data_IF_129060585734
#
_entry.id   IF_129060585734
#
_cell.length_a   1.000
_cell.length_b   1.000
_cell.length_c   1.000
_cell.angle_alpha   90.00
_cell.angle_beta   90.00
_cell.angle_gamma   90.00
#
_symmetry.space_group_name_H-M   'P 1'
#
loop_
_entity.id
_entity.type
_entity.pdbx_description
1 polymer ?
#
# COMPACT_ATOMS: atom_id res chain seq x y z
N UNK A 1 -12.98 -6.91 -6.92
CA UNK A 1 -11.98 -6.41 -7.70
C UNK A 1 -11.08 -7.74 -8.13
N UNK A 2 -10.20 -7.32 -8.89
CA UNK A 2 -9.18 -8.23 -9.90
C UNK A 2 -7.59 -8.53 -8.77
N UNK A 3 -7.92 -7.97 -7.87
CA UNK A 3 -6.15 -7.95 -6.86
C UNK A 3 -5.15 -8.18 -7.80
N UNK A 4 -5.29 -7.46 -9.00
CA UNK A 4 -3.68 -7.58 -9.97
C UNK A 4 -3.98 -7.76 -11.31
N UNK A 5 -5.17 -9.35 -11.36
CA UNK A 5 -5.35 -9.89 -12.82
C UNK A 5 -5.91 -8.88 -13.86
N UNK A 6 -6.81 -7.49 -13.46
CA UNK A 6 -7.04 -6.90 -14.43
C UNK A 6 -6.40 -5.67 -14.64
N UNK A 7 -5.40 -5.57 -14.36
CA UNK A 7 -4.24 -4.80 -14.57
C UNK A 7 -4.42 -4.49 -16.25
N UNK A 8 -4.17 -5.55 -16.50
CA UNK A 8 -3.73 -5.66 -18.32
C UNK A 8 -4.78 -5.77 -19.31
N UNK A 9 -4.32 -5.89 -20.32
CA UNK A 9 -5.05 -5.94 -21.55
C UNK A 9 -4.87 -7.19 -22.06
N UNK A 10 -6.89 -7.70 -21.84
CA UNK A 10 -6.75 -8.99 -22.33
C UNK A 10 -7.49 -9.20 -23.77
N UNK A 11 -7.17 -10.08 -24.88
CA UNK A 11 -7.94 -10.30 -25.87
C UNK A 11 -9.32 -9.76 -25.88
N UNK A 12 -10.23 -10.56 -24.94
CA UNK A 12 -11.64 -10.13 -25.28
C UNK A 12 -12.02 -8.66 -24.86
N UNK A 13 -11.02 -8.12 -23.89
CA UNK A 13 -11.25 -5.97 -24.27
C UNK A 13 -11.24 -5.65 -25.25
N UNK A 14 -10.19 -5.98 -25.99
CA UNK A 14 -9.80 -5.74 -27.45
C UNK A 14 -11.20 -6.09 -28.17
N UNK A 15 -11.52 -7.45 -28.54
CA UNK A 15 -12.52 -7.74 -29.16
C UNK A 15 -13.92 -7.29 -28.93
N UNK A 16 -14.42 -7.04 -27.75
CA UNK A 16 -15.70 -6.00 -27.16
C UNK A 16 -15.73 -4.94 -27.96
N UNK A 17 -14.81 -4.15 -27.72
CA UNK A 17 -14.22 -2.81 -28.09
C UNK A 17 -14.22 -2.51 -29.95
N UNK A 18 -13.80 -3.44 -30.47
CA UNK A 18 -13.86 -3.59 -32.08
C UNK A 18 -15.35 -3.89 -32.25
N UNK A 19 -16.20 -5.09 -31.91
CA UNK A 19 -17.07 -5.15 -31.59
C UNK A 19 -18.16 -4.00 -31.79
N UNK A 20 -18.14 -3.41 -30.93
CA UNK A 20 -19.08 -2.30 -30.31
C UNK A 20 -19.09 -1.24 -31.73
N UNK A 21 -17.00 -1.12 -31.63
CA UNK A 21 -17.53 0.11 -33.02
C UNK A 21 -18.05 -0.56 -34.42
N UNK A 22 -17.82 -1.60 -34.82
CA UNK A 22 -18.37 -2.36 -36.08
C UNK A 22 -19.83 -2.39 -35.93
N UNK A 23 -20.39 -2.64 -35.10
CA UNK A 23 -21.97 -2.86 -34.62
C UNK A 23 -22.36 -1.59 -34.68
N UNK A 24 -21.59 -0.45 -34.34
CA UNK A 24 -22.50 0.88 -33.67
C UNK A 24 -23.42 0.36 -32.48
N UNK A 25 -23.09 -0.37 -31.35
CA UNK A 25 -23.93 -1.03 -30.50
C UNK A 25 -23.12 -1.10 -29.04
N UNK A 26 -23.64 -1.32 -28.09
CA UNK A 26 -23.30 -1.49 -26.44
C UNK A 26 -22.86 -3.27 -27.05
N UNK A 27 -21.71 -3.48 -26.39
CA UNK A 27 -21.21 -4.86 -26.81
C UNK A 27 -20.60 -5.05 -25.03
N UNK A 28 -21.03 -6.16 -24.19
CA UNK A 28 -20.72 -6.70 -23.17
C UNK A 28 -20.57 -8.11 -23.38
N UNK A 29 -19.06 -7.98 -22.56
CA UNK A 29 -18.74 -9.56 -22.37
C UNK A 29 -18.71 -9.76 -20.97
N UNK A 30 -18.89 -11.21 -19.77
CA UNK A 30 -18.58 -11.62 -18.74
C UNK A 30 -17.49 -12.12 -18.73
N UNK A 31 -16.37 -12.67 -18.25
CA UNK A 31 -15.65 -14.04 -17.90
C UNK A 31 -16.65 -14.83 -16.48
N UNK A 32 -16.84 -16.04 -16.75
CA UNK A 32 -16.93 -16.53 -15.43
C UNK A 32 -15.63 -16.87 -14.76
N UNK A 33 -15.70 -17.71 -13.70
CA UNK A 33 -14.78 -17.38 -12.82
C UNK A 33 -13.82 -18.66 -13.39
N UNK A 34 -14.28 -19.88 -13.78
CA UNK A 34 -13.50 -20.96 -14.58
C UNK A 34 -12.71 -20.44 -16.44
N UNK A 35 -13.45 -19.46 -16.85
CA UNK A 35 -12.55 -18.72 -17.59
C UNK A 35 -11.03 -18.04 -17.27
N UNK A 36 -11.94 -17.56 -16.25
CA UNK A 36 -10.75 -16.39 -15.64
C UNK A 36 -9.31 -17.43 -15.17
N UNK A 37 -9.80 -18.34 -15.00
CA UNK A 37 -8.50 -19.04 -14.02
C UNK A 37 -7.57 -20.07 -15.10
N UNK A 38 -8.22 -19.84 -16.45
CA UNK A 38 -8.15 -20.69 -17.83
C UNK A 38 -6.86 -19.27 -18.80
N UNK A 39 -7.29 -18.13 -18.38
CA UNK A 39 -6.83 -17.42 -19.30
C UNK A 39 -6.30 -16.10 -18.88
N UNK A 40 -6.45 -15.37 -17.67
CA UNK A 40 -6.01 -14.63 -16.91
C UNK A 40 -4.81 -15.01 -16.47
N UNK A 41 -4.07 -13.82 -16.41
CA UNK A 41 -2.40 -13.66 -15.87
C UNK A 41 -2.28 -14.35 -14.24
N UNK A 42 -1.46 -15.11 -13.84
CA UNK A 42 -1.50 -15.62 -12.96
C UNK A 42 -0.05 -14.84 -12.21
N UNK A 43 -0.18 -15.74 -10.85
CA UNK A 43 1.49 -15.31 -9.77
C UNK A 43 1.57 -16.32 -9.58
N UNK A 44 3.26 -16.15 -8.57
CA UNK A 44 4.06 -17.10 -8.06
C UNK A 44 4.23 -18.55 -8.24
N UNK A 45 4.67 -18.31 -9.25
CA UNK A 45 5.05 -19.48 -10.18
C UNK A 45 7.32 -19.86 -10.10
N UNK A 46 7.77 -20.20 -8.73
CA UNK A 46 9.11 -19.93 -8.82
C UNK A 46 9.28 -21.10 -8.35
N UNK A 47 11.02 -21.61 -8.37
CA UNK A 47 11.40 -22.83 -8.27
C UNK A 47 12.59 -21.86 -7.46
N UNK A 48 12.56 -22.06 -6.14
CA UNK A 48 13.46 -21.29 -5.54
C UNK A 48 14.79 -22.41 -4.88
N UNK A 49 16.45 -21.49 -4.88
CA UNK A 49 16.78 -22.93 -3.81
C UNK A 49 17.78 -21.71 -3.05
N UNK A 50 17.72 -21.65 -1.66
CA UNK A 50 18.26 -20.97 -0.71
C UNK A 50 19.33 -21.26 -0.16
N UNK A 51 20.36 -20.33 0.49
CA UNK A 51 21.25 -20.81 1.34
C UNK A 51 21.30 -19.35 2.27
N UNK A 52 20.98 -19.89 3.90
CA UNK A 52 21.55 -18.43 4.94
C UNK A 52 22.90 -19.07 5.22
N UNK A 53 23.75 -18.18 5.87
CA UNK A 53 24.37 -18.13 6.03
C UNK A 53 24.59 -17.52 7.82
N UNK A 54 25.04 -17.92 8.78
CA UNK A 54 24.85 -17.67 10.12
C UNK A 54 26.37 -17.38 11.18
N UNK A 55 26.88 -17.09 11.61
CA UNK A 55 27.72 -16.78 12.67
C UNK A 55 27.50 -17.82 13.74
N UNK A 56 28.56 -17.88 14.66
CA UNK A 56 28.56 -18.73 15.84
C UNK A 56 27.31 -18.05 17.07
N UNK A 57 26.84 -16.94 16.71
CA UNK A 57 25.93 -15.54 17.63
C UNK A 57 24.67 -16.31 17.08
N UNK A 58 24.33 -16.56 15.90
CA UNK A 58 23.58 -17.19 15.25
C UNK A 58 22.81 -15.50 14.35
N UNK A 59 23.78 -14.98 14.24
CA UNK A 59 23.75 -13.76 13.15
C UNK A 59 23.58 -13.91 11.61
N UNK A 60 22.37 -13.43 11.03
CA UNK A 60 22.89 -13.86 9.47
C UNK A 60 23.99 -13.16 9.23
N UNK A 61 24.70 -13.26 8.26
CA UNK A 61 26.41 -12.82 7.88
C UNK A 61 25.60 -13.03 6.39
N UNK A 62 25.00 -14.07 5.76
CA UNK A 62 24.90 -13.77 3.99
C UNK A 62 23.55 -14.86 3.68
N UNK A 63 23.04 -14.32 2.35
CA UNK A 63 21.97 -14.87 2.03
C UNK A 63 22.05 -15.15 0.50
N UNK A 64 21.95 -16.18 0.04
CA UNK A 64 22.26 -16.76 -1.19
C UNK A 64 20.89 -16.83 -1.83
N UNK A 65 20.34 -16.76 -3.05
CA UNK A 65 19.16 -16.84 -3.66
C UNK A 65 19.06 -17.42 -5.29
N UNK A 66 19.05 -18.31 -5.58
CA UNK A 66 18.99 -19.03 -6.79
C UNK A 66 17.39 -19.07 -7.25
N UNK A 67 16.68 -18.50 -8.14
CA UNK A 67 15.79 -18.45 -8.92
C UNK A 67 15.45 -18.43 -10.11
N UNK A 68 14.05 -19.99 -10.53
CA UNK A 68 13.74 -20.09 -11.72
C UNK A 68 12.24 -19.59 -11.66
N UNK A 69 12.09 -18.31 -12.57
CA UNK A 69 10.63 -17.35 -12.71
C UNK A 69 10.38 -18.33 -13.75
N UNK A 70 9.04 -18.73 -13.84
CA UNK A 70 8.05 -18.77 -15.03
C UNK A 70 7.62 -17.49 -15.67
N UNK A 71 7.25 -17.06 -16.40
CA UNK A 71 7.43 -15.89 -17.42
C UNK A 71 5.58 -16.21 -18.03
N UNK A 72 5.42 -17.76 -18.16
CA UNK A 72 3.99 -17.86 -19.37
C UNK A 72 4.67 -18.21 -20.78
N UNK A 73 3.52 -18.26 -21.49
CA UNK A 73 3.91 -18.68 -23.07
C UNK A 73 4.09 -16.90 -23.52
N UNK A 74 3.62 -15.86 -22.96
CA UNK A 74 4.40 -14.68 -23.59
C UNK A 74 4.14 -13.82 -22.73
N UNK A 75 5.36 -12.51 -22.71
CA UNK A 75 5.32 -11.60 -21.71
C UNK A 75 3.48 -10.88 -21.73
N UNK A 76 3.47 -11.13 -20.35
CA UNK A 76 2.18 -9.20 -19.70
C UNK A 76 3.01 -8.22 -19.24
N UNK A 77 2.46 -7.22 -18.85
CA UNK A 77 2.62 -5.72 -18.66
C UNK A 77 3.93 -5.57 -18.04
N UNK A 78 3.73 -6.59 -16.21
CA UNK A 78 5.08 -6.06 -15.56
C UNK A 78 5.80 -7.70 -15.56
N UNK A 79 5.37 -8.98 -16.69
CA UNK A 79 6.29 -10.27 -16.24
C UNK A 79 7.51 -9.58 -16.13
N UNK A 80 8.41 -9.26 -16.57
CA UNK A 80 10.07 -9.02 -16.40
C UNK A 80 10.40 -8.54 -14.72
N UNK A 81 9.04 -7.42 -14.34
CA UNK A 81 9.45 -6.59 -13.29
C UNK A 81 9.35 -7.44 -12.03
N UNK A 82 8.07 -7.79 -12.33
CA UNK A 82 7.42 -8.95 -10.76
C UNK A 82 8.11 -9.69 -10.20
N UNK A 83 8.44 -10.89 -11.34
CA UNK A 83 8.81 -12.05 -10.32
C UNK A 83 10.76 -12.44 -10.32
N UNK A 84 11.11 -10.95 -11.04
CA UNK A 84 13.25 -10.73 -11.04
C UNK A 84 12.84 -9.75 -10.60
N UNK A 85 12.82 -8.93 -10.60
CA UNK A 85 13.18 -7.39 -10.18
C UNK A 85 12.71 -7.49 -8.83
N UNK A 86 11.30 -7.42 -8.36
CA UNK A 86 11.09 -6.98 -7.22
C UNK A 86 11.50 -8.00 -6.27
N UNK A 87 11.51 -9.42 -6.99
CA UNK A 87 11.15 -10.09 -6.28
C UNK A 87 12.91 -10.35 -5.20
N UNK A 88 13.61 -9.89 -6.09
CA UNK A 88 15.25 -9.76 -5.44
C UNK A 88 15.41 -8.90 -4.70
N UNK A 89 14.48 -7.69 -4.98
CA UNK A 89 14.97 -6.52 -3.44
C UNK A 89 13.86 -7.22 -2.44
N UNK A 90 13.49 -7.32 -2.35
CA UNK A 90 12.31 -8.16 -1.51
C UNK A 90 13.12 -9.16 -0.27
N UNK A 91 14.18 -9.73 -0.88
CA UNK A 91 14.33 -10.71 -0.35
C UNK A 91 15.55 -10.53 1.16
N UNK A 92 15.10 -9.47 1.25
CA UNK A 92 15.81 -8.70 2.18
C UNK A 92 15.06 -8.91 3.84
N UNK A 93 13.90 -9.17 3.70
CA UNK A 93 13.43 -8.77 4.23
C UNK A 93 13.25 -7.62 5.74
N UNK A 94 12.67 -8.34 6.95
CA UNK A 94 13.53 -7.39 8.16
C UNK A 94 14.53 -7.49 8.95
N UNK A 95 15.45 -7.86 7.99
CA UNK A 95 16.73 -8.43 8.55
C UNK A 95 18.22 -7.76 8.52
N UNK A 96 19.08 -7.82 9.32
CA UNK A 96 20.08 -7.22 8.76
C UNK A 96 21.92 -8.06 8.33
N UNK A 97 21.25 -8.75 7.12
CA UNK A 97 21.72 -9.72 6.48
C UNK A 97 22.71 -8.70 5.56
N UNK A 98 24.26 -8.38 5.92
CA UNK A 98 25.09 -7.90 5.13
C UNK A 98 24.74 -8.20 4.17
N UNK A 99 25.52 -9.49 3.38
CA UNK A 99 25.77 -9.60 2.18
C UNK A 99 24.41 -10.71 1.18
N UNK A 100 23.81 -10.39 0.35
CA UNK A 100 22.85 -10.74 -0.29
C UNK A 100 23.00 -11.27 -1.55
N UNK A 101 22.69 -12.32 -2.33
CA UNK A 101 23.00 -12.39 -3.82
C UNK A 101 21.81 -12.85 -4.29
N UNK A 102 21.17 -12.31 -5.07
CA UNK A 102 19.95 -12.90 -6.08
C UNK A 102 20.60 -13.42 -7.22
N UNK A 103 20.22 -14.43 -8.30
CA UNK A 103 19.71 -14.60 -9.39
C UNK A 103 18.51 -15.46 -9.42
N UNK A 104 18.04 -14.74 -10.92
CA UNK A 104 16.60 -14.96 -10.84
C UNK A 104 16.87 -14.98 -12.29
N UNK A 105 16.70 -16.29 -13.05
CA UNK A 105 16.32 -17.50 -14.54
C UNK A 105 14.94 -17.32 -14.48
N UNK A 106 14.77 -16.36 -15.51
CA UNK A 106 13.22 -16.00 -16.27
C UNK A 106 13.42 -17.16 -17.73
N UNK A 107 12.00 -17.84 -17.40
CA UNK A 107 11.83 -18.96 -18.26
C UNK A 107 10.21 -19.13 -19.04
N UNK A 108 10.25 -19.24 -20.05
CA UNK A 108 9.01 -19.22 -20.75
C UNK A 108 8.33 -20.69 -20.98
N UNK A 109 7.12 -20.76 -20.28
CA UNK A 109 6.35 -22.36 -20.38
C UNK A 109 5.51 -22.32 -21.33
N UNK A 110 4.70 -23.22 -21.42
CA UNK A 110 2.80 -23.16 -21.95
C UNK A 110 2.28 -23.00 -20.71
N UNK A 111 2.10 -22.11 -19.76
CA UNK A 111 1.35 -21.71 -18.75
C UNK A 111 0.76 -20.54 -19.66
N UNK A 112 -0.40 -19.57 -18.82
CA UNK A 112 -0.37 -18.12 -18.93
C UNK A 112 0.67 -17.50 -18.83
N UNK A 113 0.30 -16.05 -18.70
CA UNK A 113 1.80 -15.11 -18.47
C UNK A 113 1.42 -15.36 -17.06
N UNK A 114 2.62 -14.99 -16.41
CA UNK A 114 2.81 -15.33 -14.44
C UNK A 114 3.20 -13.19 -14.89
N UNK A 115 2.35 -12.56 -13.79
CA UNK A 115 2.52 -10.80 -13.50
C UNK A 115 2.23 -11.06 -12.14
N UNK A 116 1.55 -9.26 -11.83
CA UNK A 116 1.10 -8.98 -10.55
C UNK A 116 0.18 -9.60 -9.97
N UNK A 117 -0.26 -10.10 -9.13
CA UNK A 117 -1.01 -10.39 -8.05
C UNK A 117 -0.62 -9.75 -6.94
N UNK A 118 -2.45 -9.63 -6.47
CA UNK A 118 -2.05 -8.67 -4.70
C UNK A 118 -0.62 -9.40 -4.00
N UNK A 119 -0.12 -8.23 -3.77
CA UNK A 119 1.80 -8.62 -3.01
C UNK A 119 2.74 -8.43 -4.04
N UNK A 120 2.77 -8.93 -5.45
CA UNK A 120 3.41 -8.47 -6.33
C UNK A 120 4.63 -8.75 -6.04
N UNK A 121 5.40 -9.93 -5.72
CA UNK A 121 6.31 -10.70 -5.11
C UNK A 121 6.74 -10.37 -3.83
N UNK A 122 6.42 -9.82 -2.77
CA UNK A 122 6.56 -9.47 -1.86
C UNK A 122 5.85 -10.80 -0.88
N UNK A 123 4.94 -11.63 -1.36
CA UNK A 123 4.52 -12.92 -0.49
C UNK A 123 5.22 -13.95 -0.77
N UNK A 124 6.23 -13.88 -1.94
CA UNK A 124 7.42 -14.95 -2.71
C UNK A 124 7.95 -14.57 -2.09
N UNK A 125 9.14 -13.51 -1.78
CA UNK A 125 10.06 -13.28 -0.74
C UNK A 125 10.23 -13.35 0.20
N UNK A 126 9.07 -13.24 0.88
CA UNK A 126 8.73 -13.39 2.42
C UNK A 126 8.55 -14.79 2.91
N UNK A 127 7.93 -15.28 2.17
CA UNK A 127 7.97 -17.00 2.68
C UNK A 127 9.43 -17.38 2.36
N UNK A 128 10.45 -17.21 1.32
CA UNK A 128 10.98 -17.91 1.15
C UNK A 128 12.30 -17.37 2.43
N UNK A 129 12.25 -16.32 2.47
CA UNK A 129 12.96 -15.89 3.81
C UNK A 129 12.67 -16.03 5.09
N UNK A 130 11.67 -16.24 5.15
CA UNK A 130 10.63 -16.50 6.63
C UNK A 130 11.00 -17.95 6.66
N UNK A 131 10.42 -18.99 5.75
CA UNK A 131 10.91 -20.22 5.57
C UNK A 131 12.64 -20.55 6.26
N UNK A 132 13.42 -20.04 5.58
CA UNK A 132 15.01 -20.75 5.66
C UNK A 132 15.31 -20.12 7.08
N UNK A 133 14.54 -18.65 7.61
CA UNK A 133 14.72 -18.76 9.04
C UNK A 133 13.90 -19.80 9.95
N UNK A 134 12.79 -20.50 9.33
CA UNK A 134 12.68 -21.07 10.32
C UNK A 134 13.46 -22.66 10.35
N UNK A 135 13.35 -23.13 9.18
CA UNK A 135 14.68 -24.02 9.16
C UNK A 135 15.79 -23.88 10.29
N UNK A 136 16.55 -22.94 9.59
CA UNK A 136 17.45 -22.27 10.83
C UNK A 136 17.40 -22.38 12.12
N UNK A 137 16.37 -22.18 12.78
CA UNK A 137 15.70 -22.01 13.98
C UNK A 137 15.46 -23.60 14.21
N UNK A 138 15.31 -24.46 13.51
CA UNK A 138 15.54 -26.06 14.05
C UNK A 138 16.59 -26.81 13.87
N UNK A 139 17.23 -26.61 13.19
CA UNK A 139 18.35 -27.03 12.58
C UNK A 139 19.35 -26.21 13.98
N UNK A 140 19.37 -24.77 14.46
CA UNK A 140 19.98 -24.10 15.90
C UNK A 140 19.50 -25.01 16.90
N UNK A 141 18.54 -25.89 17.09
CA UNK A 141 17.85 -25.71 18.36
C UNK A 141 17.07 -24.59 18.81
N UNK A 142 17.14 -23.13 18.19
CA UNK A 142 16.35 -22.13 18.65
C UNK A 142 15.14 -21.63 18.64
N UNK A 143 14.29 -21.05 19.39
CA UNK A 143 13.26 -20.35 19.13
C UNK A 143 13.08 -19.69 18.15
N UNK A 144 12.46 -19.67 17.31
CA UNK A 144 12.24 -18.75 15.85
C UNK A 144 12.06 -17.50 16.31
N UNK A 145 11.32 -16.97 17.45
CA UNK A 145 10.91 -15.26 17.07
C UNK A 145 11.89 -15.23 17.65
N UNK A 146 12.67 -15.67 18.95
CA UNK A 146 14.50 -15.31 19.37
C UNK A 146 15.49 -14.99 18.30
N UNK A 147 15.44 -15.81 17.39
CA UNK A 147 16.53 -15.83 16.26
C UNK A 147 15.92 -14.68 15.46
N UNK A 148 14.69 -14.59 14.94
CA UNK A 148 14.14 -13.18 14.53
C UNK A 148 14.46 -12.02 14.88
N UNK A 149 15.02 -11.92 16.51
CA UNK A 149 14.64 -10.72 16.75
C UNK A 149 16.39 -10.13 17.32
N UNK A 150 17.12 -11.40 17.60
CA UNK A 150 18.59 -10.93 16.91
C UNK A 150 19.15 -10.44 15.71
N UNK A 151 17.94 -10.85 14.46
CA UNK A 151 18.74 -10.53 13.47
C UNK A 151 17.93 -9.09 12.84
N UNK A 152 16.51 -8.41 13.61
CA UNK A 152 15.87 -7.75 12.87
C UNK A 152 16.91 -6.64 13.12
N UNK A 153 16.14 -5.65 11.54
CA UNK A 153 16.99 -4.26 11.63
C UNK A 153 16.52 -3.45 13.33
N UNK A 154 17.33 -2.18 13.38
CA UNK A 154 16.88 -1.52 14.36
C UNK A 154 16.28 -0.68 14.62
N UNK A 155 15.30 0.15 15.33
CA UNK A 155 15.03 1.02 15.59
C UNK A 155 14.90 2.12 15.08
N UNK A 156 16.12 2.37 15.72
CA UNK A 156 17.10 3.70 15.65
C UNK A 156 17.80 3.34 14.08
N UNK A 157 17.90 2.31 13.85
CA UNK A 157 18.89 2.43 11.85
C UNK A 157 18.00 3.14 10.87
N UNK A 158 16.76 3.51 10.85
CA UNK A 158 16.13 3.97 9.80
C UNK A 158 16.47 5.68 9.46
N UNK A 159 16.60 6.24 8.40
CA UNK A 159 16.10 5.74 7.61
C UNK A 159 17.11 4.35 6.92
N UNK A 160 17.21 2.78 6.67
CA UNK A 160 18.12 1.93 6.65
C UNK A 160 18.00 1.60 5.07
N UNK A 161 19.99 1.65 4.79
CA UNK A 161 20.13 1.38 3.34
C UNK A 161 20.12 -0.18 2.96
N UNK A 162 19.30 -0.96 2.49
CA UNK A 162 19.63 -2.69 2.19
C UNK A 162 20.87 -2.73 1.38
N UNK A 163 21.23 -3.88 1.68
CA UNK A 163 22.33 -4.11 0.81
C UNK A 163 22.49 -4.72 -0.90
N UNK A 164 20.63 -4.25 -1.26
CA UNK A 164 20.47 -4.47 -2.34
C UNK A 164 20.03 -2.84 -2.86
N UNK A 165 18.49 -2.85 -3.07
CA UNK A 165 18.08 -1.78 -3.97
C UNK A 165 17.47 -1.15 -3.36
N UNK A 166 16.68 -1.32 -2.08
CA UNK A 166 15.61 -0.30 -1.46
C UNK A 166 16.22 0.56 -0.17
N UNK A 167 15.83 1.71 -0.19
CA UNK A 167 15.90 2.37 1.50
C UNK A 167 14.75 2.29 2.14
N UNK A 168 14.76 0.93 3.49
CA UNK A 168 13.42 1.24 4.12
C UNK A 168 13.39 2.80 4.93
N UNK A 169 11.94 3.12 5.40
CA UNK A 169 11.99 4.75 5.52
C UNK A 169 11.55 4.45 7.12
N UNK A 170 11.34 3.38 7.57
CA UNK A 170 11.05 3.07 9.43
C UNK A 170 10.43 1.81 9.16
N UNK A 171 10.60 1.36 10.90
CA UNK A 171 9.97 0.21 11.06
C UNK A 171 10.29 0.02 12.71
N UNK A 172 9.71 -1.05 13.68
CA UNK A 172 9.57 -1.41 14.74
C UNK A 172 9.61 -2.18 14.75
N UNK A 173 10.49 -3.69 14.11
CA UNK A 173 10.34 -5.24 14.24
C UNK A 173 10.61 -5.33 15.39
N UNK A 174 10.75 -5.43 16.49
CA UNK A 174 10.25 -5.92 17.97
C UNK A 174 9.61 -5.68 18.47
N UNK A 175 9.30 -4.47 18.51
CA UNK A 175 7.76 -4.24 19.18
C UNK A 175 6.47 -4.80 18.34
N UNK A 176 6.89 -4.93 17.11
CA UNK A 176 5.15 -5.99 16.60
C UNK A 176 5.44 -6.86 16.23
N UNK A 177 6.65 -7.90 16.61
CA UNK A 177 6.61 -9.10 17.24
C UNK A 177 6.31 -9.66 18.46
N UNK A 178 6.86 -8.57 19.32
CA UNK A 178 6.45 -8.33 20.50
C UNK A 178 4.74 -8.77 20.94
N UNK A 179 3.95 -7.83 19.93
CA UNK A 179 2.67 -7.30 20.52
C UNK A 179 1.89 -9.06 19.71
N UNK A 180 2.58 -9.41 18.59
CA UNK A 180 2.15 -10.62 17.48
C UNK A 180 1.81 -11.88 18.54
N UNK A 181 3.44 -11.85 19.42
CA UNK A 181 3.49 -13.50 20.77
C UNK A 181 2.99 -12.62 21.76
N UNK A 182 2.40 -11.46 22.20
CA UNK A 182 1.62 -11.47 23.46
C UNK A 182 -0.21 -11.84 23.02
N UNK A 183 -0.75 -11.73 22.21
CA UNK A 183 -1.62 -11.69 21.55
C UNK A 183 -2.13 -12.89 21.32
N UNK A 184 -1.25 -14.05 20.47
CA UNK A 184 -1.01 -15.11 20.33
C UNK A 184 -1.06 -16.16 21.65
N UNK A 185 -0.96 -15.06 22.73
CA UNK A 185 -0.89 -16.16 24.21
C UNK A 185 0.94 -17.16 23.24
N UNK A 186 2.00 -16.56 22.62
CA UNK A 186 2.88 -17.34 22.15
C UNK A 186 3.24 -18.67 22.91
N UNK A 187 3.92 -18.25 24.61
CA UNK A 187 4.39 -18.96 25.69
C UNK A 187 3.50 -19.95 25.81
N UNK A 188 2.07 -19.86 25.80
CA UNK A 188 1.32 -20.87 26.13
C UNK A 188 0.75 -22.28 25.20
N UNK A 189 1.54 -22.07 24.42
CA UNK A 189 1.55 -22.54 22.98
C UNK A 189 1.71 -24.47 23.41
N UNK A 190 3.10 -25.04 24.32
CA UNK A 190 3.51 -25.73 24.38
C UNK A 190 2.36 -26.80 25.48
N UNK A 191 1.53 -26.02 26.33
CA UNK A 191 0.31 -26.56 27.12
C UNK A 191 -0.64 -27.16 26.17
N UNK A 192 -1.06 -26.42 24.85
CA UNK A 192 -1.96 -26.27 24.10
C UNK A 192 -1.83 -27.48 23.10
N UNK A 193 -0.67 -27.67 22.61
CA UNK A 193 0.25 -28.39 22.18
C UNK A 193 -0.35 -29.95 22.67
N UNK A 194 0.36 -30.39 23.93
CA UNK A 194 0.12 -31.32 24.87
C UNK A 194 -1.32 -31.72 24.63
N UNK A 195 -2.47 -30.93 25.48
CA UNK A 195 -4.00 -31.12 24.88
C UNK A 195 -4.23 -31.37 23.99
N UNK A 196 -3.88 -30.83 22.34
CA UNK A 196 -4.70 -31.23 21.14
C UNK A 196 -4.02 -32.89 21.49
N UNK A 197 -2.86 -33.12 21.49
CA UNK A 197 -2.14 -34.30 20.94
C UNK A 197 -3.00 -35.55 22.37
N UNK A 198 -3.28 -34.87 23.52
CA UNK A 198 -4.05 -35.77 24.53
C UNK A 198 -5.66 -36.23 23.28
N UNK A 199 -6.08 -34.88 22.44
CA UNK A 199 -7.16 -35.70 21.60
C UNK A 199 -6.73 -36.51 20.40
N UNK A 200 -6.07 -36.73 20.57
CA UNK A 200 -5.38 -37.82 19.37
C UNK A 200 -5.24 -36.67 17.56
N UNK A 201 -4.74 -35.39 17.75
CA UNK A 201 -4.48 -34.10 17.05
C UNK A 201 -3.09 -33.40 17.00
N UNK A 202 -2.65 -33.00 15.97
CA UNK A 202 -1.52 -32.54 15.86
C UNK A 202 -1.75 -30.92 16.17
N UNK A 203 -0.75 -30.45 16.74
CA UNK A 203 -0.61 -29.17 16.59
C UNK A 203 0.05 -28.17 16.69
N UNK A 204 0.00 -26.77 15.63
CA UNK A 204 1.54 -26.48 14.91
C UNK A 204 1.06 -24.81 15.32
N UNK A 205 2.34 -24.62 15.35
CA UNK A 205 2.34 -22.75 15.40
C UNK A 205 3.51 -22.35 14.09
N UNK A 206 2.87 -21.04 13.50
CA UNK A 206 4.24 -21.08 12.77
C UNK A 206 4.24 -19.13 12.98
N UNK A 207 5.49 -18.33 12.57
CA UNK A 207 5.43 -17.55 12.44
C UNK A 207 5.78 -16.77 11.57
N UNK A 208 5.72 -15.23 10.83
CA UNK A 208 5.81 -15.26 9.71
C UNK A 208 6.12 -13.49 10.00
N UNK A 209 7.44 -12.74 9.84
CA UNK A 209 7.62 -11.65 9.67
C UNK A 209 7.85 -10.67 7.94
N UNK A 210 7.19 -9.60 8.15
CA UNK A 210 7.24 -9.42 6.81
C UNK A 210 7.52 -7.21 6.82
N UNK A 211 8.13 -7.36 5.37
CA UNK A 211 8.03 -5.49 5.63
C UNK A 211 7.58 -5.64 3.63
N UNK A 212 6.94 -4.85 3.15
CA UNK A 212 5.98 -4.61 2.36
C UNK A 212 6.66 -3.52 1.76
N UNK A 213 6.46 -2.87 0.21
CA UNK A 213 7.03 -2.05 -0.24
C UNK A 213 5.80 -1.36 -0.44
N UNK A 214 4.99 -0.14 -0.34
CA UNK A 214 3.57 0.62 -0.62
C UNK A 214 4.74 1.87 -2.04
N UNK A 215 3.37 2.09 -2.59
CA UNK A 215 4.01 3.07 -4.31
C UNK A 215 5.17 2.06 -5.29
N UNK A 216 4.48 1.26 -5.68
CA UNK A 216 5.14 0.73 -7.03
C UNK A 216 6.47 1.24 -7.40
N UNK A 217 6.45 2.05 -7.84
CA UNK A 217 8.08 3.05 -7.96
C UNK A 217 7.55 4.42 -7.97
N UNK A 218 8.70 5.07 -7.57
CA UNK A 218 8.70 6.81 -7.71
C UNK A 218 8.89 6.82 -9.08
N UNK A 219 8.46 7.87 -10.07
CA UNK A 219 8.82 7.73 -11.65
C UNK A 219 10.50 7.96 -11.77
N UNK A 220 11.15 8.30 -10.80
CA UNK A 220 12.64 8.24 -10.99
C UNK A 220 13.09 7.08 -11.21
N UNK A 221 12.40 6.34 -10.27
CA UNK A 221 12.85 4.63 -9.75
C UNK A 221 12.07 3.92 -11.14
N UNK A 222 11.28 4.26 -11.78
CA UNK A 222 10.34 3.53 -13.16
C UNK A 222 11.34 4.20 -13.34
N UNK A 223 12.00 5.53 -13.92
CA UNK A 223 12.11 5.73 -15.33
C UNK A 223 13.86 5.19 -15.45
N UNK A 224 14.21 4.74 -14.45
CA UNK A 224 15.81 3.94 -14.62
C UNK A 224 15.74 2.80 -14.72
N UNK A 225 14.20 1.89 -14.80
CA UNK A 225 14.00 0.69 -15.23
C UNK A 225 13.63 0.56 -16.61
N UNK A 226 13.42 2.04 -17.38
CA UNK A 226 12.85 1.72 -18.50
C UNK A 226 11.64 1.92 -18.43
N UNK A 227 10.96 2.49 -17.84
CA UNK A 227 9.15 2.76 -17.57
C UNK A 227 8.86 4.17 -18.41
N UNK A 228 8.28 4.31 -19.36
CA UNK A 228 7.82 5.56 -20.59
C UNK A 228 6.52 6.22 -20.02
N UNK A 229 6.85 5.73 -18.08
CA UNK A 229 5.17 6.62 -17.77
C UNK A 229 5.82 7.52 -16.68
N UNK A 230 5.01 8.76 -16.03
CA UNK A 230 4.98 9.20 -14.68
C UNK A 230 4.51 7.87 -14.14
N UNK A 231 4.91 8.16 -12.59
CA UNK A 231 3.86 6.73 -11.64
C UNK A 231 3.45 8.34 -10.59
N UNK A 232 3.63 9.68 -10.80
CA UNK A 232 2.62 10.64 -9.87
C UNK A 232 1.39 10.04 -9.61
N UNK A 233 0.70 11.14 -9.59
CA UNK A 233 -1.06 11.18 -9.47
C UNK A 233 -1.37 12.50 -8.41
N UNK A 234 -2.49 13.20 -8.98
CA UNK A 234 -3.47 14.66 -9.34
C UNK A 234 -4.46 14.18 -8.20
N UNK A 235 -4.40 15.35 -7.85
CA UNK A 235 -5.66 15.60 -6.74
C UNK A 235 -6.44 17.13 -6.71
N UNK A 236 -7.36 17.38 -7.36
CA UNK A 236 -8.62 18.98 -7.00
C UNK A 236 -8.97 18.88 -6.01
N UNK A 237 -9.65 19.50 -5.12
CA UNK A 237 -9.69 19.75 -4.21
C UNK A 237 -10.94 21.46 -4.18
N UNK A 238 -11.99 21.05 -4.17
CA UNK A 238 -12.92 22.26 -4.97
C UNK A 238 -14.07 22.27 -3.15
N UNK A 239 -13.94 23.83 -2.63
CA UNK A 239 -14.79 24.08 -2.26
C UNK A 239 -16.09 24.69 -2.36
N UNK A 240 -16.85 24.65 -2.76
CA UNK A 240 -17.86 25.02 -3.48
C UNK A 240 -18.74 26.19 -2.13
N UNK A 241 -19.43 27.40 -2.63
CA UNK A 241 -19.80 28.40 -2.10
C UNK A 241 -20.85 28.32 -1.06
N UNK A 242 -21.32 26.97 -1.13
CA UNK A 242 -22.38 26.53 0.09
C UNK A 242 -21.33 25.91 1.19
N UNK A 243 -20.12 25.67 1.18
CA UNK A 243 -19.47 24.90 1.93
C UNK A 243 -18.96 23.46 1.61
N UNK A 244 -19.73 23.30 1.02
CA UNK A 244 -19.44 21.68 0.26
C UNK A 244 -18.43 21.63 -0.36
N UNK A 245 -17.76 20.54 -0.96
CA UNK A 245 -16.62 20.15 -1.12
C UNK A 245 -16.60 18.55 -2.37
N UNK A 246 -16.14 19.34 -3.53
CA UNK A 246 -15.91 18.02 -3.90
C UNK A 246 -14.24 17.76 -4.21
N UNK A 247 -14.01 16.47 -4.25
CA UNK A 247 -12.58 15.85 -4.17
C UNK A 247 -12.67 15.20 -6.34
N UNK A 248 -11.36 15.48 -6.64
CA UNK A 248 -11.36 14.89 -7.63
C UNK A 248 -10.04 14.25 -7.64
N UNK A 249 -9.65 12.73 -7.86
CA UNK A 249 -9.08 12.12 -7.51
C UNK A 249 -8.63 11.29 -9.10
N UNK A 250 -7.60 10.54 -9.05
CA UNK A 250 -7.16 9.85 -10.47
C UNK A 250 -7.14 8.56 -9.20
N UNK A 251 -7.46 8.01 -7.84
CA UNK A 251 -6.84 6.99 -7.45
C UNK A 251 -8.29 6.43 -7.69
N UNK A 252 -8.79 5.39 -8.63
CA UNK A 252 -10.14 4.86 -8.88
C UNK A 252 -9.84 3.76 -7.40
N UNK A 253 -11.18 3.56 -7.03
CA UNK A 253 -11.87 2.18 -5.86
C UNK A 253 -12.04 1.50 -6.32
N UNK A 254 -11.55 0.02 -6.02
CA UNK A 254 -11.52 -1.14 -6.65
C UNK A 254 -12.81 -2.14 -5.61
N UNK A 255 -12.95 -1.31 -4.45
CA UNK A 255 -14.27 -2.01 -3.24
C UNK A 255 -12.92 -1.39 -2.13
N UNK A 256 -11.84 -0.98 -1.87
CA UNK A 256 -11.21 -0.38 -0.78
C UNK A 256 -11.86 -0.01 0.22
N UNK A 257 -12.95 0.94 -0.34
CA UNK A 257 -13.23 1.82 0.43
C UNK A 257 -12.97 3.40 0.73
N UNK A 258 -12.19 3.56 -0.95
CA UNK A 258 -11.55 4.92 -1.06
C UNK A 258 -12.45 6.44 -0.98
N UNK A 259 -13.82 6.38 -0.90
CA UNK A 259 -14.52 7.36 -1.03
C UNK A 259 -15.22 7.59 0.83
N UNK A 260 -15.22 6.32 1.38
CA UNK A 260 -15.13 6.61 3.14
C UNK A 260 -13.60 7.23 3.32
N UNK A 261 -12.37 6.96 3.03
CA UNK A 261 -10.91 6.97 3.97
C UNK A 261 -10.79 8.52 3.26
N UNK A 262 -11.13 9.17 1.60
CA UNK A 262 -10.41 9.95 1.21
C UNK A 262 -11.52 11.21 1.72
N UNK A 263 -12.95 10.99 2.17
CA UNK A 263 -14.13 11.63 2.75
C UNK A 263 -13.35 12.04 4.07
N UNK A 264 -12.90 11.13 4.84
CA UNK A 264 -12.46 11.45 6.41
C UNK A 264 -11.32 12.34 6.42
N UNK A 265 -10.46 11.93 5.50
CA UNK A 265 -9.11 12.32 5.63
C UNK A 265 -9.22 14.15 5.00
N UNK A 266 -10.45 14.28 4.26
CA UNK A 266 -10.66 15.63 3.68
C UNK A 266 -11.20 16.25 5.20
N UNK A 267 -12.60 15.87 5.96
CA UNK A 267 -13.29 16.32 6.62
C UNK A 267 -12.06 16.37 8.04
N UNK A 268 -11.68 15.72 8.20
CA UNK A 268 -10.20 15.98 9.49
C UNK A 268 -9.45 17.43 9.08
N UNK A 269 -9.01 17.68 7.44
CA UNK A 269 -8.30 18.51 7.17
C UNK A 269 -8.90 19.84 7.01
N UNK A 270 -10.22 19.92 6.73
CA UNK A 270 -10.86 21.36 6.37
C UNK A 270 -11.75 21.28 7.50
N UNK A 271 -12.01 20.34 8.81
CA UNK A 271 -13.32 20.68 9.00
C UNK A 271 -14.20 20.33 8.52
N UNK A 272 -14.96 19.96 7.60
CA UNK A 272 -16.23 19.82 6.72
C UNK A 272 -16.54 18.65 7.80
N UNK A 273 -17.96 18.35 7.36
CA UNK A 273 -19.00 17.14 7.87
C UNK A 273 -18.63 16.11 6.44
N UNK A 274 -18.36 15.02 6.87
CA UNK A 274 -18.21 13.96 5.65
C UNK A 274 -19.28 13.97 5.07
N UNK A 275 -20.79 14.33 5.03
CA UNK A 275 -21.87 14.24 4.44
C UNK A 275 -21.35 15.15 3.50
N UNK A 276 -21.24 16.37 3.78
CA UNK A 276 -20.79 17.25 2.64
C UNK A 276 -19.59 17.20 1.49
N UNK A 277 -18.89 15.98 2.06
CA UNK A 277 -18.01 15.75 0.85
C UNK A 277 -18.33 14.99 -0.27
N UNK A 278 -18.05 15.05 -1.65
CA UNK A 278 -18.04 14.21 -2.82
C UNK A 278 -16.76 13.44 -3.20
N UNK A 279 -16.24 12.69 -3.22
CA UNK A 279 -15.16 11.91 -3.97
C UNK A 279 -15.99 11.39 -5.50
N UNK A 280 -15.07 12.10 -6.44
CA UNK A 280 -15.13 11.64 -7.38
C UNK A 280 -13.91 10.85 -7.90
N UNK A 281 -14.15 9.64 -9.06
CA UNK A 281 -12.67 9.14 -9.83
C UNK A 281 -13.34 8.57 -10.87
N UNK A 282 -12.63 8.08 -11.78
CA UNK A 282 -12.69 7.43 -12.65
C UNK A 282 -13.47 8.08 -13.89
N UNK A 283 -13.39 9.17 -13.94
CA UNK A 283 -13.92 9.88 -14.81
C UNK A 283 -12.84 10.76 -15.53
N UNK A 284 -12.31 10.09 -16.33
CA UNK A 284 -11.08 10.75 -17.58
C UNK A 284 -11.36 12.23 -17.83
N UNK A 285 -12.86 12.59 -17.96
CA UNK A 285 -13.07 13.84 -18.30
C UNK A 285 -13.10 15.12 -17.22
N UNK A 286 -13.05 14.38 -16.13
CA UNK A 286 -13.09 15.65 -15.02
C UNK A 286 -11.64 15.36 -13.84
N UNK A 287 -10.90 14.14 -14.37
CA UNK A 287 -9.60 14.07 -13.83
C UNK A 287 -8.23 14.63 -14.57
N UNK A 288 -7.40 15.35 -13.68
CA UNK A 288 -6.59 16.09 -14.79
C UNK A 288 -5.58 15.22 -15.17
N UNK A 289 -5.21 13.92 -14.49
CA UNK A 289 -4.23 12.83 -14.25
C UNK A 289 -4.55 11.71 -13.16
N UNK A 290 -4.27 10.43 -13.66
CA UNK A 290 -4.38 9.51 -12.60
C UNK A 290 -3.56 8.02 -13.05
N UNK A 291 -2.96 7.69 -12.41
CA UNK A 291 -2.29 6.34 -12.84
C UNK A 291 -2.72 5.25 -12.14
N UNK A 292 -4.48 5.73 -11.30
CA UNK A 292 -5.36 4.47 -10.73
C UNK A 292 -4.85 3.91 -9.52
N UNK A 293 -4.78 2.83 -9.28
CA UNK A 293 -4.99 1.82 -7.73
C UNK A 293 -4.13 0.99 -7.97
N UNK A 294 -3.02 0.90 -7.88
CA UNK A 294 -2.24 -0.46 -7.47
C UNK A 294 -0.96 -0.48 -6.74
N UNK A 295 -0.30 -1.47 -6.50
CA UNK A 295 0.72 -1.40 -6.05
C UNK A 295 0.96 -0.53 -4.48
N UNK A 296 -0.07 -0.69 -3.67
CA UNK A 296 -0.73 -0.05 -2.54
C UNK A 296 -0.65 1.21 -2.57
N UNK A 297 -0.84 2.06 -3.52
CA UNK A 297 -0.37 3.58 -3.46
C UNK A 297 -1.21 4.90 -3.61
N UNK A 298 -2.29 4.45 -3.11
CA UNK A 298 -3.88 5.12 -3.20
C UNK A 298 -3.47 5.94 -2.37
N UNK A 299 -3.00 5.37 -1.07
CA UNK A 299 -2.73 6.64 0.00
C UNK A 299 -2.25 7.57 0.09
N UNK A 300 -0.11 6.56 0.38
CA UNK A 300 0.82 7.52 -0.24
C UNK A 300 0.67 8.20 -1.09
N UNK A 301 0.37 8.15 -2.09
CA UNK A 301 0.84 8.82 -3.60
C UNK A 301 -0.85 9.61 -3.68
N UNK A 302 -1.80 8.98 -4.16
CA UNK A 302 -3.35 9.91 -4.15
C UNK A 302 -3.83 10.83 -3.07
N UNK A 303 -3.54 10.12 -1.72
CA UNK A 303 -3.89 10.57 -0.38
C UNK A 303 -2.78 11.94 -0.21
N UNK A 304 -1.81 11.84 -0.43
CA UNK A 304 -0.77 12.99 -0.40
C UNK A 304 -0.73 13.89 -1.34
N UNK A 305 -1.38 14.10 -2.64
CA UNK A 305 -1.94 14.57 -4.09
C UNK A 305 -2.82 15.43 -2.92
N UNK A 306 -4.13 14.86 -2.54
CA UNK A 306 -4.93 15.23 -1.60
C UNK A 306 -4.45 16.14 -0.88
N UNK A 307 -4.17 16.08 0.15
CA UNK A 307 -3.79 16.73 1.57
C UNK A 307 -2.67 18.14 0.69
N UNK A 308 -2.31 17.97 -0.40
CA UNK A 308 -1.10 18.93 -1.14
C UNK A 308 -2.54 20.08 -1.58
N UNK A 309 -3.49 19.20 -2.21
CA UNK A 309 -4.62 20.26 -3.11
C UNK A 309 -5.20 21.41 -1.71
N UNK A 310 -5.57 20.68 -0.54
CA UNK A 310 -6.40 20.86 0.99
C UNK A 310 -5.44 21.87 1.29
N UNK A 311 -3.93 22.14 1.24
CA UNK A 311 -2.88 22.51 1.78
C UNK A 311 -3.20 24.17 0.84
N UNK A 312 -3.53 24.07 -0.63
CA UNK A 312 -3.48 24.90 -1.30
C UNK A 312 -4.59 25.71 -1.02
N UNK A 313 -5.56 25.12 -0.74
CA UNK A 313 -6.77 25.46 -0.45
C UNK A 313 -7.01 26.58 1.05
N UNK A 314 -6.42 25.77 1.85
CA UNK A 314 -6.11 26.56 3.01
C UNK A 314 -5.15 27.74 2.91
N UNK A 315 -4.18 27.76 2.64
CA UNK A 315 -3.17 28.83 2.40
C UNK A 315 -4.02 29.85 1.38
N UNK A 316 -4.58 29.73 0.00
CA UNK A 316 -5.82 30.80 -0.31
C UNK A 316 -6.62 31.50 0.80
N UNK A 317 -7.29 30.62 1.59
CA UNK A 317 -8.11 30.91 2.49
C UNK A 317 -7.71 31.85 3.77
N UNK A 318 -6.49 31.61 3.87
CA UNK A 318 -6.12 32.51 4.62
C UNK A 318 -5.58 34.20 4.52
N UNK A 319 -5.06 33.83 2.84
CA UNK A 319 -5.13 35.41 2.16
C UNK A 319 -6.67 35.82 2.26
N UNK A 320 -7.73 35.20 1.78
CA UNK A 320 -8.55 35.95 2.01
C UNK A 320 -9.08 36.49 3.53
N UNK A 321 -9.12 35.78 4.24
CA UNK A 321 -9.67 35.72 5.62
C UNK A 321 -8.48 37.08 6.39
N UNK A 322 -7.75 36.93 5.79
CA UNK A 322 -6.27 38.28 6.29
C UNK A 322 -6.77 39.26 5.94
N UNK A 323 -8.03 39.72 4.42
CA UNK A 323 -8.12 40.72 3.76
C UNK A 323 -9.59 41.19 4.72
N UNK A 324 -10.01 40.29 4.70
CA UNK A 324 -11.53 40.29 5.27
C UNK A 324 -11.29 40.60 6.84
N UNK A 325 -10.49 40.15 7.34
CA UNK A 325 -10.55 40.20 9.15
C UNK A 325 -9.38 41.85 9.47
N UNK A 326 -9.04 42.32 8.32
CA UNK A 326 -7.36 43.43 8.71
C UNK A 326 -6.34 42.98 8.72
N UNK A 327 -6.13 41.83 8.79
CA UNK A 327 -5.03 41.15 9.79
C UNK A 327 -4.11 40.77 8.91
N UNK A 328 -2.83 40.20 8.97
CA UNK A 328 -1.81 39.78 8.71
C UNK A 328 -1.97 38.40 8.53
N UNK A 329 -1.14 38.05 7.08
CA UNK A 329 -1.71 36.46 6.73
C UNK A 329 -1.24 35.54 8.09
N UNK A 330 0.69 36.07 8.35
CA UNK A 330 0.80 34.98 9.33
C UNK A 330 0.06 34.92 10.63
N UNK A 331 -0.67 36.08 10.82
CA UNK A 331 -1.22 36.15 11.91
C UNK A 331 -2.68 35.09 11.81
N UNK A 332 -2.91 34.59 10.51
CA UNK A 332 -4.23 33.69 10.58
C UNK A 332 -3.95 32.02 10.74
N UNK A 333 -4.31 31.61 11.70
CA UNK A 333 -4.35 30.35 12.03
C UNK A 333 -5.63 29.52 11.73
N UNK A 334 -5.19 28.67 11.13
CA UNK A 334 -6.70 27.72 10.59
C UNK A 334 -7.00 26.16 11.59
N UNK A 335 -8.14 26.13 11.65
CA UNK A 335 -8.20 24.83 12.61
C UNK A 335 -9.94 24.83 12.63
N UNK A 336 -9.92 23.49 12.14
CA UNK A 336 -11.64 22.99 12.43
C UNK A 336 -12.63 23.73 11.58
N UNK A 337 -11.82 23.98 10.23
CA UNK A 337 -12.69 25.21 9.51
C UNK A 337 -12.56 26.46 9.95
N UNK A 338 -12.24 26.82 10.72
CA UNK A 338 -12.05 28.33 10.99
C UNK A 338 -11.08 28.96 10.79
N UNK A 339 -10.56 29.67 10.04
CA UNK A 339 -9.87 30.90 9.75
C UNK A 339 -9.86 31.83 11.11
N UNK A 340 -8.82 31.49 11.78
CA UNK A 340 -9.10 32.84 13.07
C UNK A 340 -7.53 33.43 13.37
N UNK A 341 -7.96 34.97 13.41
CA UNK A 341 -6.70 35.70 13.93
C UNK A 341 -6.12 35.83 15.09
N UNK A 342 -4.57 34.87 15.36
CA UNK A 342 -4.22 34.65 16.66
C UNK A 342 -4.37 35.64 17.32
N UNK A 343 -4.43 35.02 18.96
CA UNK A 343 -4.71 35.41 20.11
C UNK A 343 -6.18 36.61 20.50
N UNK A 344 -6.71 36.10 19.17
CA UNK A 344 -8.51 37.03 19.33
C UNK A 344 -9.25 35.80 18.96
N UNK A 345 -10.68 36.31 19.52
CA UNK A 345 -12.08 36.12 18.79
C UNK A 345 -12.42 36.01 17.45
N UNK A 346 -11.53 36.74 16.40
CA UNK A 346 -11.84 37.29 15.33
C UNK A 346 -11.95 36.12 14.36
N UNK A 347 -12.60 35.28 13.55
CA UNK A 347 -12.69 34.59 13.20
C UNK A 347 -13.64 34.35 11.81
N UNK A 348 -13.71 33.74 10.70
CA UNK A 348 -14.35 33.34 9.80
C UNK A 348 -14.37 31.98 9.16
N UNK A 349 -15.22 31.48 9.08
CA UNK A 349 -15.80 30.01 8.68
C UNK A 349 -15.39 29.62 7.63
N UNK A 350 -14.63 28.41 7.59
CA UNK A 350 -14.42 28.04 5.49
C UNK A 350 -15.75 27.80 4.58
N UNK A 351 -16.53 28.18 4.94
CA UNK A 351 -17.50 28.31 4.22
C UNK A 351 -18.20 30.16 4.15
N UNK A 352 -17.74 30.68 4.57
CA UNK A 352 -17.79 31.97 4.78
C UNK A 352 -17.02 32.49 3.53
N UNK A 353 -15.25 32.12 3.57
CA UNK A 353 -14.25 32.29 2.78
C UNK A 353 -14.40 31.65 1.23
N UNK A 354 -15.19 30.57 1.44
CA UNK A 354 -15.81 29.83 0.30
C UNK A 354 -16.75 31.16 -0.94
N UNK A 355 -17.55 31.42 0.33
CA UNK A 355 -18.61 32.26 -0.42
C UNK A 355 -18.10 33.14 -1.08
N UNK A 356 -17.11 34.01 -0.06
CA UNK A 356 -16.62 35.29 -0.36
C UNK A 356 -15.30 35.24 -2.00
N UNK A 357 -14.76 33.74 -2.09
CA UNK A 357 -14.15 33.46 -3.26
C UNK A 357 -15.10 33.08 -4.25
N UNK A 358 -16.60 33.24 -4.32
CA UNK A 358 -17.36 32.94 -5.81
C UNK A 358 -17.69 34.19 -5.58
N UNK A 359 -18.06 35.33 -4.71
CA UNK A 359 -18.48 36.76 -4.78
C UNK A 359 -17.70 37.36 -4.11
N UNK A 360 -16.83 38.14 -4.93
CA UNK A 360 -15.68 38.53 -4.44
C UNK A 360 -16.18 39.88 -4.23
N UNK A 361 -16.70 40.32 -3.37
CA UNK A 361 -17.03 41.96 -3.17
C UNK A 361 -16.39 42.76 -2.54
N UNK A 362 -15.72 41.94 -1.47
CA UNK A 362 -14.71 41.83 -0.41
C UNK A 362 -13.64 41.07 -0.58
N UNK A 363 -12.37 41.07 -1.72
CA UNK A 363 -11.80 40.30 -2.04
C UNK A 363 -10.14 40.84 -2.23
N UNK A 364 -9.17 40.36 -2.50
CA UNK A 364 -7.93 40.96 -2.31
C UNK A 364 -7.50 40.51 -3.80
N UNK A 365 -8.04 41.01 -4.72
CA UNK A 365 -7.95 41.11 -6.62
C UNK A 365 -6.42 41.06 -7.00
N UNK A 366 -5.85 41.78 -6.09
CA UNK A 366 -4.31 42.27 -6.47
C UNK A 366 -3.33 41.33 -6.70
N UNK A 367 -3.68 40.09 -5.57
CA UNK A 367 -3.02 39.22 -5.12
C UNK A 367 -3.51 37.45 -5.10
N UNK A 368 -5.24 37.23 -5.73
CA UNK A 368 -5.54 36.12 -5.95
C UNK A 368 -6.56 36.47 -7.10
N UNK A 369 -7.15 35.38 -7.75
CA UNK A 369 -8.44 34.83 -8.83
C UNK A 369 -9.22 34.57 -7.80
N UNK A 370 -10.60 34.80 -8.17
CA UNK A 370 -11.78 34.24 -7.61
C UNK A 370 -11.55 33.06 -7.65
N UNK A 371 -12.35 32.16 -6.63
CA UNK A 371 -12.91 30.33 -6.93
C UNK A 371 -11.99 30.05 -5.43
N UNK A 372 -12.41 29.04 -5.17
CA UNK A 372 -11.61 27.88 -3.88
C UNK A 372 -11.39 26.41 -4.65
N UNK A 373 -10.54 26.65 -5.25
CA UNK A 373 -10.48 25.36 -6.11
C UNK A 373 -9.27 25.08 -6.15
N UNK A 374 -8.38 24.25 -6.01
CA UNK A 374 -6.91 24.22 -6.02
C UNK A 374 -6.25 22.50 -6.27
N UNK A 375 -5.72 22.36 -7.08
CA UNK A 375 -5.50 21.31 -7.93
C UNK A 375 -3.86 21.04 -7.40
N UNK A 376 -3.27 19.93 -7.19
CA UNK A 376 -2.00 19.26 -6.94
C UNK A 376 -1.25 18.24 -7.54
N UNK A 377 -0.57 17.69 -7.90
CA UNK A 377 0.70 16.68 -8.14
C UNK A 377 1.31 16.24 -7.29
N UNK A 378 1.65 15.02 -7.29
CA UNK A 378 2.11 14.50 -6.22
C UNK A 378 3.56 13.42 -7.09
N UNK A 379 4.63 13.37 -6.74
CA UNK A 379 5.56 12.34 -7.19
C UNK A 379 6.23 11.75 -5.92
N UNK A 380 6.18 10.38 -5.40
CA UNK A 380 7.12 10.23 -4.24
C UNK A 380 8.81 10.19 -4.29
N UNK A 381 9.33 10.24 -3.39
CA UNK A 381 10.85 10.34 -3.48
C UNK A 381 11.44 9.18 -3.59
N UNK A 382 10.86 8.05 -2.16
CA UNK A 382 10.74 6.68 -1.65
C UNK A 382 9.76 6.12 -2.08
N UNK A 383 9.59 4.67 -1.62
CA UNK A 383 8.70 3.97 -1.32
C UNK A 383 8.19 3.83 0.29
N UNK A 384 7.17 3.72 0.39
CA UNK A 384 6.97 3.55 2.17
C UNK A 384 6.34 2.30 2.78
N UNK A 385 7.39 1.67 4.10
CA UNK A 385 7.41 0.51 3.79
C UNK A 385 6.40 -0.03 5.66
N UNK A 386 5.01 -0.21 5.19
CA UNK A 386 4.65 -0.99 6.13
C UNK A 386 4.70 -2.53 6.16
N UNK A 387 5.28 -2.76 7.91
CA UNK A 387 5.79 -4.27 8.01
C UNK A 387 4.57 -4.71 8.76
N UNK A 388 4.71 -5.83 9.50
CA UNK A 388 3.75 -6.61 10.19
C UNK A 388 4.62 -8.16 10.96
N UNK A 389 4.11 -8.64 11.79
CA UNK A 389 4.35 -9.85 12.35
C UNK A 389 3.35 -10.62 12.53
N UNK A 390 3.24 -11.91 11.97
CA UNK A 390 1.59 -12.80 11.88
C UNK A 390 2.31 -14.07 12.42
N UNK A 391 1.06 -14.89 13.27
CA UNK A 391 1.37 -16.16 13.61
C UNK A 391 -0.15 -16.84 13.55
N UNK A 392 0.46 -17.90 13.07
CA UNK A 392 -1.30 -18.58 12.77
C UNK A 392 -0.70 -20.11 13.64
N UNK A 393 -1.68 -20.70 14.29
CA UNK A 393 -1.84 -21.58 15.07
C UNK A 393 -2.96 -22.90 14.22
N UNK A 394 -2.77 -23.61 13.92
CA UNK A 394 -3.29 -25.09 12.90
C UNK A 394 -3.45 -25.98 13.79
N UNK A 395 -4.57 -27.18 13.56
CA UNK A 395 -4.87 -28.25 14.34
C UNK A 395 -4.82 -29.18 13.03
N UNK A 396 -4.49 -30.31 12.73
CA UNK A 396 -4.86 -31.62 12.21
C UNK A 396 -5.74 -32.51 12.99
N UNK A 397 -6.07 -33.08 12.38
CA UNK A 397 -6.83 -34.95 12.39
C UNK A 397 -5.64 -35.43 11.07
N UNK A 398 -4.90 -36.12 12.26
CA UNK A 398 -4.05 -37.13 11.28
C UNK A 398 -4.56 -38.57 10.90
N UNK A 399 -5.99 -38.75 10.93
CA UNK A 399 -6.65 -39.95 10.56
C UNK A 399 -7.56 -39.17 8.85
N UNK A 400 -7.49 -38.03 9.01
CA UNK A 400 -8.29 -36.96 7.79
C UNK A 400 -7.52 -36.49 7.43
N UNK A 401 -6.46 -35.91 7.69
CA UNK A 401 -5.54 -34.76 6.50
C UNK A 401 -6.36 -33.63 7.25
N UNK A 402 -7.37 -33.54 7.74
CA UNK A 402 -8.11 -32.29 7.50
C UNK A 402 -7.02 -31.55 8.57
N UNK A 403 -6.88 -30.10 8.14
CA UNK A 403 -6.42 -28.78 8.52
C UNK A 403 -7.71 -28.08 8.99
N UNK A 404 -7.18 -27.54 10.38
CA UNK A 404 -8.18 -26.39 10.66
C UNK A 404 -7.31 -24.94 11.26
N UNK A 405 -7.60 -23.95 10.94
CA UNK A 405 -7.12 -22.67 11.55
C UNK A 405 -7.56 -21.98 12.33
N UNK A 406 -7.01 -22.70 13.97
CA UNK A 406 -7.52 -22.29 15.25
C UNK A 406 -7.62 -21.41 15.65
N UNK A 407 -6.64 -20.26 15.14
CA UNK A 407 -6.08 -19.22 15.76
C UNK A 407 -5.25 -17.96 14.49
N UNK A 408 -5.39 -17.44 14.00
CA UNK A 408 -4.69 -16.48 13.36
C UNK A 408 -3.91 -15.04 14.13
N UNK A 409 -3.35 -14.53 14.69
CA UNK A 409 -2.78 -13.14 15.30
C UNK A 409 -2.28 -12.26 14.20
N UNK A 410 -2.26 -10.99 13.79
CA UNK A 410 -1.91 -10.29 13.17
C UNK A 410 -1.24 -9.20 13.64
N UNK A 411 -0.05 -8.76 13.66
CA UNK A 411 0.39 -6.99 14.19
C UNK A 411 1.18 -6.39 13.25
N UNK A 412 0.22 -5.33 12.76
CA UNK A 412 0.51 -4.77 11.92
C UNK A 412 1.00 -3.32 12.06
N UNK A 413 1.98 -2.03 11.16
CA UNK A 413 2.59 -1.54 11.18
C UNK A 413 2.65 -0.64 10.14
N UNK A 414 1.48 0.14 9.66
CA UNK A 414 1.35 0.83 8.53
C UNK A 414 1.06 2.30 8.73
N UNK A 415 1.64 2.83 9.47
CA UNK A 415 1.90 4.63 10.21
C UNK A 415 0.27 4.49 10.85
N UNK A 416 -0.14 5.77 10.18
CA UNK A 416 -1.48 6.18 11.37
C UNK A 416 -2.83 5.57 10.36
N UNK A 417 -3.66 5.08 10.94
CA UNK A 417 -4.83 4.93 10.54
C UNK A 417 -6.06 5.45 10.43
N UNK A 418 -6.12 5.89 9.02
CA UNK A 418 -7.50 6.65 8.44
C UNK A 418 -8.70 6.44 9.17
N UNK A 419 -9.13 5.33 8.81
CA UNK A 419 -10.66 4.32 8.98
C UNK A 419 -10.32 3.02 10.06
N UNK A 420 -10.46 3.05 11.61
CA UNK A 420 -10.19 1.60 12.19
C UNK A 420 -11.39 0.89 11.93
N UNK A 421 -12.35 0.99 11.67
CA UNK A 421 -13.60 0.09 11.24
C UNK A 421 -13.46 -0.57 9.98
N UNK A 422 -12.23 0.25 9.20
CA UNK A 422 -11.88 -0.93 7.96
C UNK A 422 -11.15 -1.68 7.34
N UNK A 423 -10.30 -1.58 8.82
CA UNK A 423 -8.86 -2.05 9.17
C UNK A 423 -9.10 -3.39 9.58
N UNK A 424 -10.30 -3.11 10.97
CA UNK A 424 -10.49 -5.09 12.03
C UNK A 424 -11.52 -5.32 10.61
#
# INVERSE_FOLDING_TARGET
GGFGSKIYHYAEEAIVTWAAGKLRRPVKWTAERSESFLSDAQARDHVTHVELGLDDNAKFVALKVSNIANLGGYLSTFSTGIPIYLFGTFCVGPYTTPAIYVETKAVFTNTVPVDAYRGASAPEATFLVERIVDLAADELGMDPAELRRRNFIPADAFPYQTPVALQYDSGDYQTTLRMALEAADYAGFEARRREAASRGKLRGIGIATYIYACIMAPSAVAGALGARAGLFESAEVRVHPTGSVTVLTGSHAHGQGHETTFAQLVADGLGVPIEQIEIVHGDTNKIAFGMGTYGSRSLAVGGTAIVKAMDKVVAKGKKIAAHQLEASEADIEFKDGQFTVAGTDRSKALGEIALTAYVPHNFPHDELEPGLDETAFYDPKNFTFPSGAHIAEVEIDPETGRLEIVKFTASDDFGRIINPMIVE
#
